data_IF_707127949083
#
_entry.id   IF_707127949083
#
_cell.length_a   1.000
_cell.length_b   1.000
_cell.length_c   1.000
_cell.angle_alpha   90.00
_cell.angle_beta   90.00
_cell.angle_gamma   90.00
#
_symmetry.space_group_name_H-M   'P 1'
#
loop_
_entity.id
_entity.type
_entity.pdbx_description
1 polymer ?
#
# COMPACT_ATOMS: atom_id res chain seq x y z
N UNK A 1 18.86 58.32 -1.05
CA UNK A 1 17.60 57.48 -0.24
C UNK A 1 16.55 57.08 -1.37
N UNK A 2 16.37 56.94 -2.62
CA UNK A 2 15.57 55.53 -3.53
C UNK A 2 15.98 54.33 -3.73
N UNK A 3 16.97 54.39 -3.57
CA UNK A 3 17.59 52.83 -3.88
C UNK A 3 17.07 51.87 -2.75
N UNK A 4 17.38 52.15 -1.29
CA UNK A 4 16.70 51.14 -0.19
C UNK A 4 15.30 51.11 -0.27
N UNK A 5 14.21 51.84 -1.10
CA UNK A 5 13.03 51.92 -0.58
C UNK A 5 12.37 50.43 -1.57
N UNK A 6 13.35 50.86 -2.77
CA UNK A 6 13.02 49.55 -3.76
C UNK A 6 13.60 48.52 -3.30
N UNK A 7 14.61 48.30 -3.06
CA UNK A 7 15.29 46.64 -2.22
C UNK A 7 13.97 46.50 -1.20
N UNK A 8 13.14 47.01 -0.70
CA UNK A 8 12.40 46.63 0.43
C UNK A 8 10.95 46.23 0.06
N UNK A 9 10.88 47.23 -1.08
CA UNK A 9 9.50 46.92 -1.54
C UNK A 9 9.77 45.68 -2.51
N UNK A 10 10.60 45.62 -3.19
CA UNK A 10 11.20 43.68 -4.14
C UNK A 10 10.54 42.82 -2.76
N UNK A 11 11.58 43.06 -1.63
CA UNK A 11 11.67 41.52 -0.30
C UNK A 11 10.14 41.42 0.13
N UNK A 12 9.72 42.83 -0.01
CA UNK A 12 7.95 42.23 0.65
C UNK A 12 6.97 41.71 -0.32
N UNK A 13 7.28 41.88 -1.69
CA UNK A 13 6.66 41.39 -3.10
C UNK A 13 7.06 39.81 -2.77
N UNK A 14 8.31 39.69 -2.76
CA UNK A 14 8.76 38.14 -2.88
C UNK A 14 8.18 37.31 -1.53
N UNK A 15 8.03 38.01 -0.47
CA UNK A 15 7.64 37.22 1.00
C UNK A 15 5.93 37.41 0.63
N UNK A 16 5.23 38.20 -0.27
CA UNK A 16 3.75 37.70 -0.13
C UNK A 16 3.44 36.75 -1.25
N UNK A 17 4.57 37.04 -2.50
CA UNK A 17 4.32 35.76 -3.29
C UNK A 17 5.25 34.25 -2.64
N UNK A 18 5.74 34.41 -1.92
CA UNK A 18 6.18 33.16 -1.00
C UNK A 18 4.99 32.76 -0.24
N UNK A 19 4.59 33.56 0.69
CA UNK A 19 3.01 33.34 1.79
C UNK A 19 1.77 32.83 0.45
N UNK A 20 1.79 33.21 -0.61
CA UNK A 20 0.43 32.48 -1.27
C UNK A 20 0.99 30.93 -1.92
N UNK A 21 2.29 30.93 -2.10
CA UNK A 21 2.41 29.50 -2.64
C UNK A 21 2.02 28.23 -1.27
N UNK A 22 2.76 28.89 -0.25
CA UNK A 22 3.03 28.37 1.08
C UNK A 22 1.07 27.96 1.14
N UNK A 23 0.24 29.53 1.42
CA UNK A 23 -0.99 29.25 1.71
C UNK A 23 -2.03 28.50 0.45
N UNK A 24 -1.46 28.09 -0.90
CA UNK A 24 -2.34 27.25 -1.90
C UNK A 24 -1.69 26.11 -1.49
N UNK A 25 -0.84 25.69 -0.90
CA UNK A 25 -0.14 24.37 -0.82
C UNK A 25 -0.95 23.96 0.68
N UNK A 26 -1.13 24.76 1.72
CA UNK A 26 -1.75 24.63 2.38
C UNK A 26 -3.38 24.38 2.14
N UNK A 27 -3.78 25.10 1.20
CA UNK A 27 -5.37 25.18 0.78
C UNK A 27 -5.27 23.53 -0.13
N UNK A 28 -4.34 23.02 -0.91
CA UNK A 28 -4.25 21.57 -1.68
C UNK A 28 -4.19 20.70 -0.37
N UNK A 29 -3.03 20.38 0.88
CA UNK A 29 -3.73 19.87 2.11
C UNK A 29 -4.68 19.62 2.51
N UNK A 30 -5.67 20.99 2.65
CA UNK A 30 -6.79 21.12 3.31
C UNK A 30 -8.03 20.10 2.63
N UNK A 31 -7.79 20.52 1.49
CA UNK A 31 -8.73 19.97 0.05
C UNK A 31 -8.66 18.88 -0.33
N UNK A 32 -7.39 17.97 -0.16
CA UNK A 32 -7.22 16.56 -0.18
C UNK A 32 -7.28 15.70 1.08
N UNK A 33 -7.31 16.53 2.14
CA UNK A 33 -7.92 16.06 3.80
C UNK A 33 -9.43 16.27 3.51
N UNK A 34 -10.12 17.50 3.42
CA UNK A 34 -11.62 17.46 3.03
C UNK A 34 -12.12 16.12 2.39
N UNK A 35 -11.46 16.08 1.06
CA UNK A 35 -11.61 15.11 -0.17
C UNK A 35 -11.92 13.50 0.59
N UNK A 36 -10.68 13.23 1.51
CA UNK A 36 -10.57 12.20 2.61
C UNK A 36 -11.38 11.70 3.59
N UNK A 37 -11.96 13.26 4.00
CA UNK A 37 -12.56 13.01 5.39
C UNK A 37 -14.39 12.72 4.24
N UNK A 38 -14.65 13.74 3.57
CA UNK A 38 -15.92 13.32 2.68
C UNK A 38 -15.99 11.91 2.23
N UNK A 39 -15.22 11.94 1.53
CA UNK A 39 -15.02 10.47 1.38
C UNK A 39 -15.34 9.03 2.18
N UNK A 40 -14.94 9.33 3.48
CA UNK A 40 -14.99 8.67 4.54
C UNK A 40 -16.05 8.76 5.78
N UNK A 41 -16.68 9.79 5.37
CA UNK A 41 -17.89 10.18 6.18
C UNK A 41 -19.32 9.80 5.05
N UNK A 42 -19.07 9.62 3.94
CA UNK A 42 -19.65 9.06 2.88
C UNK A 42 -20.16 7.63 2.80
N UNK A 43 -18.90 6.81 3.66
CA UNK A 43 -18.89 5.44 3.65
C UNK A 43 -19.61 4.90 4.96
N UNK A 44 -20.42 5.27 5.84
CA UNK A 44 -21.58 4.97 6.77
C UNK A 44 -22.39 4.29 5.96
N UNK A 45 -22.41 4.28 4.97
CA UNK A 45 -23.36 3.36 4.35
C UNK A 45 -22.61 1.55 4.77
N UNK A 46 -22.89 0.80 5.25
CA UNK A 46 -21.81 -0.44 5.36
C UNK A 46 -21.90 -1.33 4.02
N UNK A 47 -20.27 -0.90 3.63
CA UNK A 47 -20.01 -1.85 2.67
C UNK A 47 -20.57 -2.93 2.56
N UNK A 48 -21.41 -3.27 1.35
CA UNK A 48 -21.66 -4.73 1.02
C UNK A 48 -20.62 -5.43 0.35
N UNK A 49 -20.87 -6.80 0.96
CA UNK A 49 -19.91 -7.94 0.78
C UNK A 49 -19.57 -8.12 -1.37
N UNK A 50 -20.48 -7.49 -1.98
CA UNK A 50 -19.93 -7.48 -3.49
C UNK A 50 -19.69 -6.20 -3.66
N UNK A 51 -19.90 -5.26 -3.06
CA UNK A 51 -19.22 -3.80 -3.38
C UNK A 51 -17.66 -4.16 -3.02
N UNK A 52 -17.55 -4.66 -2.16
CA UNK A 52 -16.06 -5.03 -1.76
C UNK A 52 -15.17 -5.82 -2.05
N UNK A 53 -15.94 -7.21 -2.82
CA UNK A 53 -14.89 -7.76 -4.06
C UNK A 53 -14.96 -7.33 -4.62
N UNK A 54 -15.98 -6.55 -5.55
CA UNK A 54 -15.65 -5.61 -6.41
C UNK A 54 -14.61 -4.60 -6.76
N UNK A 55 -14.13 -3.81 -5.21
CA UNK A 55 -12.47 -3.31 -5.28
C UNK A 55 -11.88 -3.99 -4.70
N UNK A 56 -11.75 -4.88 -4.56
CA UNK A 56 -10.44 -5.78 -4.63
C UNK A 56 -9.94 -6.27 -6.00
N UNK A 57 -10.81 -7.08 -6.77
CA UNK A 57 -10.81 -7.40 -8.04
C UNK A 57 -10.03 -6.10 -8.36
N UNK A 58 -10.71 -5.34 -8.58
CA UNK A 58 -10.35 -4.13 -9.11
C UNK A 58 -8.38 -3.58 -8.65
N UNK A 59 -8.31 -3.92 -7.46
CA UNK A 59 -7.06 -3.35 -6.71
C UNK A 59 -6.24 -4.43 -7.48
N UNK A 60 -6.45 -5.90 -7.55
CA UNK A 60 -5.36 -6.52 -7.95
C UNK A 60 -5.48 -6.38 -9.41
N UNK A 61 -6.26 -6.07 -10.47
CA UNK A 61 -6.25 -5.61 -11.94
C UNK A 61 -5.59 -4.33 -11.97
N UNK A 62 -5.85 -3.23 -10.98
CA UNK A 62 -4.19 -1.92 -11.00
C UNK A 62 -2.80 -2.69 -10.11
N UNK A 63 -3.46 -3.45 -9.37
CA UNK A 63 -1.23 -3.71 -9.50
C UNK A 63 -0.74 -4.96 -10.35
N UNK A 64 -1.89 -5.78 -11.50
CA UNK A 64 -1.48 -5.97 -12.49
C UNK A 64 -0.86 -5.57 -13.73
N UNK A 65 -1.64 -4.17 -13.85
CA UNK A 65 -1.18 -3.14 -14.67
C UNK A 65 -0.29 -2.22 -14.88
N UNK A 66 0.06 -2.58 -13.63
CA UNK A 66 1.08 -0.59 -12.64
C UNK A 66 2.69 -2.08 -12.62
N UNK A 67 2.63 -2.52 -12.40
CA UNK A 67 3.74 -3.30 -11.41
C UNK A 67 4.77 -3.79 -12.47
N UNK A 68 6.05 -4.04 -12.72
CA UNK A 68 6.74 -4.32 -13.62
C UNK A 68 7.33 -5.97 -13.39
N UNK A 69 7.42 -6.67 -13.81
CA UNK A 69 7.51 -8.08 -14.15
C UNK A 69 7.11 -8.49 -13.29
N UNK A 70 5.62 -8.13 -13.02
CA UNK A 70 4.55 -8.87 -12.24
C UNK A 70 4.06 -10.43 -12.74
N UNK A 71 3.88 -11.26 -12.07
CA UNK A 71 3.48 -12.36 -11.76
C UNK A 71 2.81 -12.64 -11.50
N UNK A 72 2.13 -12.41 -10.14
CA UNK A 72 0.99 -12.67 -9.47
C UNK A 72 0.59 -11.49 -8.24
N UNK A 73 -0.16 -11.57 -7.88
CA UNK A 73 -0.70 -10.52 -6.77
C UNK A 73 -1.96 -10.96 -6.17
N UNK A 74 -1.95 -11.33 -5.28
CA UNK A 74 -3.32 -11.74 -3.88
C UNK A 74 -3.27 -10.97 -2.60
N UNK A 75 -4.52 -11.20 -2.23
CA UNK A 75 -4.89 -10.98 -0.72
C UNK A 75 -5.48 -12.05 0.40
N UNK A 76 -4.77 -12.24 0.98
CA UNK A 76 -5.10 -13.63 1.70
C UNK A 76 -5.24 -13.05 3.31
N UNK A 77 -6.45 -13.76 3.68
CA UNK A 77 -6.92 -13.84 5.06
C UNK A 77 -5.78 -14.39 5.94
N UNK A 78 -5.46 -13.90 6.89
CA UNK A 78 -4.30 -14.42 8.00
C UNK A 78 -4.74 -15.47 8.95
N UNK A 79 -6.21 -15.90 9.14
CA UNK A 79 -6.66 -16.78 9.89
C UNK A 79 -6.49 -18.32 9.12
N UNK A 80 -6.58 -17.71 7.47
CA UNK A 80 -6.77 -19.39 6.99
C UNK A 80 -6.45 -19.60 5.51
N UNK A 81 -5.57 -18.40 5.35
CA UNK A 81 -4.69 -18.77 4.19
C UNK A 81 -5.95 -18.33 2.53
N UNK A 82 -7.17 -17.79 2.89
CA UNK A 82 -8.17 -18.00 1.95
C UNK A 82 -7.67 -16.71 1.32
N UNK A 83 -7.96 -17.00 0.05
CA UNK A 83 -7.39 -15.88 -0.99
C UNK A 83 -8.58 -15.01 -1.22
N UNK A 84 -8.85 -14.20 -0.90
CA UNK A 84 -9.99 -12.94 -0.88
C UNK A 84 -10.20 -12.38 -2.43
N UNK A 85 -9.23 -12.15 -3.17
CA UNK A 85 -9.09 -11.78 -4.85
C UNK A 85 -7.53 -11.99 -4.76
N UNK A 86 -7.32 -12.26 -6.28
CA UNK A 86 -6.08 -12.20 -7.04
C UNK A 86 -5.76 -11.62 -8.52
N UNK A 87 -4.94 -11.08 -8.70
CA UNK A 87 -4.39 -11.01 -10.48
C UNK A 87 -3.45 -11.95 -10.66
N UNK A 88 -3.09 -12.21 -12.53
CA UNK A 88 -1.92 -13.29 -12.74
C UNK A 88 -1.77 -13.26 -13.90
N UNK A 89 -0.51 -13.38 -13.83
CA UNK A 89 -0.35 -12.53 -15.70
C UNK A 89 -0.51 -13.91 -16.45
N UNK A 90 -0.45 -15.47 -16.08
CA UNK A 90 -1.17 -16.09 -16.72
C UNK A 90 -1.74 -17.26 -15.77
N UNK A 91 -2.31 -18.10 -16.09
CA UNK A 91 -2.97 -19.51 -15.57
C UNK A 91 -2.36 -20.55 -14.86
N UNK A 92 -0.77 -20.70 -15.37
CA UNK A 92 0.08 -21.26 -14.80
C UNK A 92 -0.01 -20.99 -13.36
N UNK A 93 1.28 -19.77 -13.71
CA UNK A 93 1.50 -18.58 -12.59
C UNK A 93 0.39 -19.00 -11.10
N UNK A 94 -0.90 -18.50 -11.91
CA UNK A 94 -2.11 -18.74 -10.64
C UNK A 94 -2.31 -19.39 -9.88
N UNK A 95 -2.25 -20.86 -10.56
CA UNK A 95 -1.99 -22.44 -10.10
C UNK A 95 -0.97 -22.70 -9.17
N UNK A 96 0.34 -21.96 -9.37
CA UNK A 96 1.76 -22.79 -8.80
C UNK A 96 1.31 -21.88 -7.51
N UNK A 97 1.10 -20.83 -7.29
CA UNK A 97 0.79 -19.73 -6.13
C UNK A 97 0.02 -20.20 -5.77
N UNK A 98 -0.82 -20.09 -5.94
CA UNK A 98 -2.33 -20.45 -4.92
C UNK A 98 -2.52 -21.71 -4.40
N UNK A 99 -1.58 -23.36 -5.22
CA UNK A 99 -1.05 -24.21 -4.14
C UNK A 99 -0.18 -23.59 -3.11
N UNK A 100 0.79 -22.67 -3.35
CA UNK A 100 1.70 -22.54 -2.07
C UNK A 100 0.98 -21.40 -1.10
N UNK A 101 -0.08 -20.75 -0.94
CA UNK A 101 -1.27 -20.09 -0.43
C UNK A 101 -0.93 -20.50 1.06
N UNK A 102 -0.49 -21.52 1.30
CA UNK A 102 -0.58 -22.41 2.96
C UNK A 102 0.66 -22.18 3.49
N UNK A 103 1.63 -22.35 2.45
CA UNK A 103 3.00 -22.16 2.79
C UNK A 103 3.31 -20.64 3.07
N UNK A 104 2.82 -19.93 2.08
CA UNK A 104 3.04 -18.33 2.38
C UNK A 104 2.39 -17.70 3.79
N UNK A 105 1.25 -18.33 4.28
CA UNK A 105 0.49 -18.05 5.52
C UNK A 105 1.21 -18.31 6.91
N UNK A 106 2.19 -19.95 6.65
CA UNK A 106 2.71 -20.30 7.82
C UNK A 106 4.42 -19.30 7.53
N UNK A 107 5.18 -18.96 6.52
CA UNK A 107 6.02 -18.38 6.72
C UNK A 107 5.73 -16.92 7.23
N UNK A 108 4.06 -16.35 7.06
CA UNK A 108 3.92 -14.97 7.36
C UNK A 108 4.02 -14.95 9.31
N UNK A 109 3.14 -16.31 9.25
CA UNK A 109 3.24 -16.68 11.05
C UNK A 109 4.26 -16.69 11.72
N UNK A 110 5.34 -17.19 11.41
CA UNK A 110 6.77 -17.60 11.90
C UNK A 110 7.26 -16.53 11.55
N UNK A 111 7.58 -15.66 10.92
CA UNK A 111 8.28 -14.46 11.38
C UNK A 111 6.92 -13.32 12.11
N UNK A 112 5.97 -13.43 12.55
CA UNK A 112 5.23 -12.40 13.22
C UNK A 112 5.74 -13.07 14.67
N UNK A 113 6.02 -14.27 15.06
CA UNK A 113 6.51 -14.93 16.05
C UNK A 113 8.04 -14.24 16.35
N UNK A 114 8.92 -14.50 15.84
CA UNK A 114 10.17 -13.64 15.31
C UNK A 114 9.92 -12.42 15.88
N UNK A 115 9.28 -11.68 15.33
CA UNK A 115 9.07 -10.30 15.58
C UNK A 115 8.73 -9.71 16.80
N UNK A 116 7.82 -10.95 17.52
CA UNK A 116 7.24 -10.54 18.63
C UNK A 116 8.22 -11.38 19.55
N UNK A 117 8.92 -12.02 19.74
CA UNK A 117 9.82 -12.73 20.65
C UNK A 117 11.11 -11.74 20.73
N UNK A 118 11.26 -10.09 19.83
CA UNK A 118 12.18 -9.01 20.08
C UNK A 118 11.09 -8.19 20.65
N UNK A 119 10.22 -8.58 21.81
CA UNK A 119 9.90 -7.46 22.47
C UNK A 119 10.29 -6.38 23.26
N UNK A 120 11.53 -6.85 23.53
CA UNK A 120 12.78 -6.07 24.44
C UNK A 120 13.49 -5.07 23.61
N UNK A 121 13.54 -5.06 22.30
CA UNK A 121 14.55 -4.15 21.36
C UNK A 121 13.40 -3.04 21.41
N UNK A 122 12.29 -2.76 21.79
CA UNK A 122 10.99 -2.14 21.27
C UNK A 122 9.67 -2.74 20.65
N UNK A 123 8.66 -1.56 20.19
CA UNK A 123 7.69 -2.31 19.13
C UNK A 123 7.93 -1.91 18.13
N UNK A 124 8.77 -3.40 17.49
CA UNK A 124 8.88 -3.70 16.23
C UNK A 124 7.44 -3.99 15.69
N UNK A 125 7.63 -3.37 14.16
CA UNK A 125 6.44 -3.70 13.19
C UNK A 125 6.98 -4.55 12.18
N UNK A 126 5.97 -5.33 11.18
CA UNK A 126 6.62 -5.74 10.30
C UNK A 126 6.20 -5.52 9.33
N UNK A 127 6.56 -4.93 8.39
CA UNK A 127 6.26 -4.05 7.47
C UNK A 127 6.20 -5.47 5.67
N UNK A 128 7.23 -5.95 5.77
CA UNK A 128 6.98 -6.74 4.90
C UNK A 128 8.28 -8.15 4.60
N UNK A 129 7.50 -9.42 4.46
CA UNK A 129 8.98 -9.87 4.21
C UNK A 129 9.58 -10.08 2.22
N UNK A 130 10.86 -9.93 2.25
CA UNK A 130 10.90 -10.72 0.43
C UNK A 130 11.77 -11.26 1.17
N UNK A 131 11.75 -12.73 -0.11
CA UNK A 131 11.98 -13.72 -0.24
C UNK A 131 12.66 -14.08 -2.45
N UNK A 132 13.64 -13.99 -1.86
CA UNK A 132 14.30 -13.55 -2.94
C UNK A 132 14.94 -15.37 -3.80
N UNK A 133 14.45 -15.40 -4.87
CA UNK A 133 15.15 -16.27 -5.72
C UNK A 133 16.07 -16.60 -6.62
N UNK A 134 16.58 -17.28 -7.54
CA UNK A 134 17.57 -16.73 -8.82
C UNK A 134 15.92 -16.42 -9.93
N UNK A 135 14.92 -16.54 -10.09
CA UNK A 135 13.96 -16.36 -10.79
C UNK A 135 12.85 -15.51 -10.65
N UNK A 136 12.38 -15.41 -9.34
CA UNK A 136 10.94 -14.76 -8.47
C UNK A 136 11.52 -14.02 -7.77
N UNK A 137 10.97 -12.95 -7.60
CA UNK A 137 10.98 -11.94 -6.01
C UNK A 137 9.53 -12.11 -5.48
N UNK A 138 9.74 -12.55 -4.69
CA UNK A 138 8.01 -12.51 -3.21
C UNK A 138 8.14 -11.71 -2.44
N UNK A 139 7.22 -10.88 -2.51
CA UNK A 139 6.88 -9.90 -1.35
C UNK A 139 5.37 -9.92 -0.87
N UNK A 140 5.34 -10.25 0.67
CA UNK A 140 4.72 -10.19 1.62
C UNK A 140 4.47 -9.33 2.42
N UNK A 141 3.50 -8.88 2.30
CA UNK A 141 3.06 -7.02 3.14
C UNK A 141 1.56 -7.52 4.16
N UNK A 142 1.90 -6.91 5.51
CA UNK A 142 1.13 -7.84 6.32
C UNK A 142 0.17 -6.31 6.60
N UNK A 143 -1.21 -6.53 6.77
CA UNK A 143 -2.11 -5.19 7.20
C UNK A 143 -1.93 -4.84 8.44
N UNK A 144 -2.28 -3.57 8.53
CA UNK A 144 -1.96 -3.30 9.65
C UNK A 144 -2.63 -3.85 11.35
N UNK A 145 -3.61 -4.55 11.36
CA UNK A 145 -4.36 -5.45 12.45
C UNK A 145 -3.40 -6.79 12.16
N UNK A 146 -3.07 -7.01 10.79
CA UNK A 146 -2.33 -8.19 10.90
C UNK A 146 -3.65 -9.20 10.42
N UNK A 147 -5.01 -9.11 10.43
CA UNK A 147 -5.77 -9.53 9.45
C UNK A 147 -6.19 -10.31 8.54
N UNK A 148 -4.86 -9.24 7.45
CA UNK A 148 -4.85 -9.74 6.12
C UNK A 148 -3.52 -9.61 5.81
N UNK A 149 -2.66 -10.40 4.66
CA UNK A 149 -1.52 -9.90 4.18
C UNK A 149 -1.85 -10.27 2.23
N UNK A 150 -0.83 -9.49 1.12
CA UNK A 150 -0.83 -10.03 0.33
C UNK A 150 0.32 -10.47 0.18
N UNK A 151 0.32 -11.46 -1.27
CA UNK A 151 1.06 -12.27 -1.80
C UNK A 151 1.88 -11.65 -3.70
N UNK A 152 2.74 -11.08 -3.50
CA UNK A 152 3.54 -10.64 -4.79
C UNK A 152 4.62 -11.20 -5.22
N UNK A 153 4.52 -11.94 -6.29
CA UNK A 153 5.28 -12.85 -7.27
C UNK A 153 6.23 -11.95 -8.69
N UNK A 154 7.18 -11.59 -8.35
CA UNK A 154 7.48 -10.44 -9.12
C UNK A 154 8.68 -11.55 -10.32
N UNK A 155 9.02 -11.85 -11.55
CA UNK A 155 9.67 -11.99 -12.70
C UNK A 155 11.15 -11.27 -12.09
N UNK A 156 12.31 -11.54 -11.70
CA UNK A 156 13.11 -11.30 -10.89
C UNK A 156 14.05 -9.90 -11.72
N UNK A 157 13.87 -10.58 -13.21
CA UNK A 157 14.63 -9.95 -14.06
C UNK A 157 14.32 -8.95 -15.15
N UNK A 158 12.71 -8.41 -14.40
CA UNK A 158 11.92 -7.36 -14.99
C UNK A 158 11.67 -6.80 -13.61
N UNK A 159 11.71 -6.91 -12.75
CA UNK A 159 10.74 -6.53 -11.62
C UNK A 159 11.88 -4.65 -11.04
N UNK A 160 11.14 -3.80 -10.84
CA UNK A 160 11.72 -2.67 -10.23
C UNK A 160 11.05 -2.73 -8.71
N UNK A 161 11.82 -2.68 -8.09
CA UNK A 161 11.52 -3.27 -6.62
C UNK A 161 11.63 -1.98 -5.86
N UNK A 162 11.90 -0.65 -6.71
CA UNK A 162 11.36 0.69 -6.07
C UNK A 162 9.92 1.11 -5.97
N UNK A 163 9.48 0.19 -7.30
CA UNK A 163 8.14 1.03 -7.95
C UNK A 163 7.08 -0.06 -7.08
N UNK A 164 7.75 -1.43 -6.63
CA UNK A 164 6.74 -2.74 -6.59
C UNK A 164 6.80 -2.25 -4.77
N UNK A 165 7.32 -1.61 -4.33
CA UNK A 165 7.46 -1.01 -2.95
C UNK A 165 6.26 -0.04 -2.53
N UNK A 166 6.35 0.71 -3.37
CA UNK A 166 5.97 2.17 -3.20
C UNK A 166 4.37 1.71 -3.43
N UNK A 167 4.11 0.86 -4.57
CA UNK A 167 2.72 0.46 -4.55
C UNK A 167 1.83 -0.74 -3.60
N UNK A 168 3.22 -1.30 -3.08
CA UNK A 168 2.25 -2.16 -1.57
C UNK A 168 2.01 -0.86 -0.81
N UNK A 169 3.07 -0.10 0.02
CA UNK A 169 2.95 0.97 1.12
C UNK A 169 1.64 1.74 0.45
N UNK A 170 1.17 2.08 -0.55
CA UNK A 170 0.08 2.87 -0.82
C UNK A 170 -1.10 2.00 -0.52
N UNK A 171 -0.96 0.67 -1.22
CA UNK A 171 -1.86 -0.61 -0.99
C UNK A 171 -2.21 -0.63 0.40
N UNK A 172 -1.13 -0.51 1.45
CA UNK A 172 -1.42 -1.02 2.72
C UNK A 172 -1.98 0.55 3.60
N UNK A 173 -1.59 1.00 3.41
CA UNK A 173 -2.24 2.58 3.31
C UNK A 173 -3.84 2.84 3.01
N UNK A 174 -4.04 3.05 1.63
CA UNK A 174 -5.28 2.88 1.35
C UNK A 174 -6.64 1.44 1.87
N UNK A 175 -6.18 0.26 1.24
CA UNK A 175 -7.00 -1.02 1.99
C UNK A 175 -6.63 -1.94 3.27
N UNK A 176 -5.91 -1.30 3.78
CA UNK A 176 -5.30 -2.38 4.71
C UNK A 176 -5.73 -2.15 6.13
N UNK A 177 -6.57 -0.61 6.19
CA UNK A 177 -7.40 -0.34 7.39
C UNK A 177 -8.82 -0.98 7.00
N UNK A 178 -9.28 -0.49 5.45
CA UNK A 178 -10.63 -1.01 5.20
C UNK A 178 -10.82 -2.18 5.38
N UNK A 179 -9.91 -3.09 5.13
CA UNK A 179 -9.95 -4.45 5.02
C UNK A 179 -10.16 -5.02 6.90
N UNK A 180 -9.42 -4.43 7.69
CA UNK A 180 -9.01 -5.44 8.90
C UNK A 180 -10.33 -4.15 9.81
N UNK A 181 -11.18 -3.16 9.14
CA UNK A 181 -12.23 -2.97 9.72
C UNK A 181 -13.87 -3.72 9.46
N UNK A 182 -13.33 -4.14 8.18
CA UNK A 182 -14.71 -5.01 7.65
C UNK A 182 -14.97 -6.61 8.10
N UNK A 183 -13.73 -7.05 8.63
CA UNK A 183 -13.80 -8.37 8.92
C UNK A 183 -13.50 -8.64 10.77
#
# INVERSE_FOLDING_TARGET
>A
MGQMYEKNFLYIKKLSEKNRIINFYYLLLLLRNLKKHQIMTSVNEKLTTAQLQTMLDNHCQDMKSNMPGFLFYGILSCSDGYILSKASANAEASKIIEQGSAFHLTIVNQVKMVVESYKELGDLELDYILIETNKITFMLMISALGKFFSVTALDRAKANMGISRALLYKCKQDFGTMLDDFF
#
